data_IF_770345847766
#
_entry.id   IF_770345847766
#
_cell.length_a   1.000
_cell.length_b   1.000
_cell.length_c   1.000
_cell.angle_alpha   90.00
_cell.angle_beta   90.00
_cell.angle_gamma   90.00
#
_symmetry.space_group_name_H-M   'P 1'
#
loop_
_entity.id
_entity.type
_entity.pdbx_description
1 polymer ?
#
# COMPACT_ATOMS: atom_id res chain seq x y z
N UNK A 1 34.10 -23.60 18.34
CA UNK A 1 32.91 -23.18 18.87
C UNK A 1 31.90 -24.09 18.44
N UNK A 2 30.75 -24.27 19.31
CA UNK A 2 29.74 -25.30 19.13
C UNK A 2 29.08 -24.93 18.00
N UNK A 3 28.80 -25.58 17.02
CA UNK A 3 27.91 -25.87 15.60
C UNK A 3 26.18 -25.22 16.42
N UNK A 4 25.97 -25.61 17.59
CA UNK A 4 24.36 -25.24 18.58
C UNK A 4 24.64 -23.56 18.13
N UNK A 5 25.86 -23.05 18.22
CA UNK A 5 25.93 -21.47 18.60
C UNK A 5 25.75 -20.96 17.21
N UNK A 6 26.19 -21.44 16.68
CA UNK A 6 26.00 -21.21 15.02
C UNK A 6 24.79 -20.73 14.51
N UNK A 7 24.19 -21.98 15.02
CA UNK A 7 22.19 -22.84 14.38
C UNK A 7 21.61 -21.78 14.94
N UNK A 8 21.94 -21.40 16.27
CA UNK A 8 21.01 -20.54 17.02
C UNK A 8 21.31 -18.72 16.65
N UNK A 9 22.03 -18.31 16.34
CA UNK A 9 23.03 -17.07 15.83
C UNK A 9 22.30 -16.69 14.60
N UNK A 10 22.32 -18.05 14.05
CA UNK A 10 20.93 -18.08 12.10
C UNK A 10 19.93 -18.20 12.78
N UNK A 11 19.42 -18.63 13.34
CA UNK A 11 17.72 -18.62 14.01
C UNK A 11 17.36 -17.52 14.15
N UNK A 12 18.16 -16.69 15.31
CA UNK A 12 17.69 -15.52 15.69
C UNK A 12 17.71 -14.36 14.90
N UNK A 13 18.67 -14.42 13.81
CA UNK A 13 18.76 -13.09 12.88
C UNK A 13 17.54 -12.99 11.92
N UNK A 14 17.27 -14.73 11.73
CA UNK A 14 16.35 -14.97 10.76
C UNK A 14 14.92 -14.48 11.35
N UNK A 15 14.62 -14.74 12.63
CA UNK A 15 13.48 -14.52 13.28
C UNK A 15 13.28 -13.24 13.44
N UNK A 16 14.34 -12.39 13.82
CA UNK A 16 15.04 -10.73 13.67
C UNK A 16 14.28 -9.98 12.59
N UNK A 17 14.83 -11.05 11.83
CA UNK A 17 14.45 -10.52 10.08
C UNK A 17 12.93 -10.68 9.47
N UNK A 18 12.09 -11.67 10.18
CA UNK A 18 11.02 -11.75 9.88
C UNK A 18 10.33 -10.93 10.65
N UNK A 19 10.67 -10.70 11.93
CA UNK A 19 9.60 -10.11 12.50
C UNK A 19 9.61 -8.27 12.51
N UNK A 20 11.04 -7.76 11.72
CA UNK A 20 10.82 -6.39 11.00
C UNK A 20 10.21 -6.64 9.95
N UNK A 21 10.41 -7.59 9.31
CA UNK A 21 9.34 -7.41 7.97
C UNK A 21 7.53 -7.36 8.15
N UNK A 22 7.40 -7.85 8.93
CA UNK A 22 6.07 -7.85 9.65
C UNK A 22 5.62 -6.57 10.39
N UNK A 23 6.52 -6.19 10.92
CA UNK A 23 6.81 -5.02 11.73
C UNK A 23 6.30 -3.37 10.56
N UNK A 24 7.04 -3.60 9.63
CA UNK A 24 7.54 -3.13 8.38
C UNK A 24 6.15 -2.97 7.33
N UNK A 25 5.31 -4.01 7.25
CA UNK A 25 4.06 -4.51 6.77
C UNK A 25 2.63 -3.76 7.10
N UNK A 26 2.94 -3.50 8.68
CA UNK A 26 2.00 -3.68 9.67
C UNK A 26 1.78 -1.73 9.51
N UNK A 27 3.03 -1.55 9.59
CA UNK A 27 3.23 0.07 9.62
C UNK A 27 2.90 0.60 8.41
N UNK A 28 3.04 0.15 6.70
CA UNK A 28 2.47 0.23 5.78
C UNK A 28 1.32 0.19 6.24
N UNK A 29 0.47 -0.90 6.24
CA UNK A 29 -1.17 -0.91 6.06
C UNK A 29 -2.00 0.23 6.73
N UNK A 30 -0.94 0.41 8.06
CA UNK A 30 -1.59 1.46 9.20
C UNK A 30 -1.62 2.90 8.31
N UNK A 31 -0.65 3.48 7.33
CA UNK A 31 -0.35 4.20 6.63
C UNK A 31 -1.49 4.35 5.69
N UNK A 32 -2.03 3.22 4.98
CA UNK A 32 -2.40 2.70 3.89
C UNK A 32 -4.18 3.28 4.39
N UNK A 33 -3.90 2.85 4.84
CA UNK A 33 -5.75 2.76 5.99
C UNK A 33 -5.79 4.20 5.88
N UNK A 34 -4.92 5.33 6.86
CA UNK A 34 -4.71 6.24 7.34
C UNK A 34 -5.25 7.25 5.56
N UNK A 35 -4.84 6.97 4.72
CA UNK A 35 -5.05 7.30 3.26
C UNK A 35 -6.55 7.27 2.72
N UNK A 36 -6.61 6.00 3.21
CA UNK A 36 -8.29 6.18 2.49
C UNK A 36 -8.96 6.68 3.19
N UNK A 37 -8.80 6.34 4.66
CA UNK A 37 -10.28 6.95 5.38
C UNK A 37 -9.98 8.92 4.94
N UNK A 38 -8.92 9.50 5.05
CA UNK A 38 -8.65 11.04 4.32
C UNK A 38 -9.42 10.77 3.07
N UNK A 39 -9.41 10.11 2.03
CA UNK A 39 -9.85 10.26 0.94
C UNK A 39 -10.99 10.07 1.03
N UNK A 40 -11.30 9.32 1.53
CA UNK A 40 -12.75 8.77 2.00
C UNK A 40 -14.16 9.70 2.41
N UNK A 41 -13.50 10.59 3.33
CA UNK A 41 -13.76 11.61 4.44
C UNK A 41 -14.32 13.21 3.97
N UNK A 42 -13.56 12.59 2.18
CA UNK A 42 -13.70 14.24 1.47
C UNK A 42 -14.79 14.22 1.27
N UNK A 43 -16.18 14.94 1.60
CA UNK A 43 -16.76 15.41 0.51
C UNK A 43 -16.36 16.07 -1.15
N UNK A 44 -17.51 15.94 -1.62
CA UNK A 44 -17.59 16.69 -3.45
C UNK A 44 -17.09 18.21 -3.21
N UNK A 45 -16.33 18.85 -2.01
CA UNK A 45 -16.09 20.04 -2.01
C UNK A 45 -14.94 20.28 -2.48
N UNK A 46 -14.98 21.57 -3.59
CA UNK A 46 -13.54 21.67 -4.49
C UNK A 46 -12.33 22.13 -3.32
N UNK A 47 -12.80 22.59 -2.17
CA UNK A 47 -12.12 23.80 -0.87
C UNK A 47 -11.47 22.18 -0.02
N UNK A 48 -12.28 21.31 -0.11
CA UNK A 48 -11.53 20.03 0.69
C UNK A 48 -10.80 19.69 0.03
N UNK A 49 -10.23 19.60 -1.64
CA UNK A 49 -9.19 18.80 -2.11
C UNK A 49 -7.80 18.92 -2.19
N UNK A 50 -7.45 20.61 -1.69
CA UNK A 50 -6.27 20.81 -1.32
C UNK A 50 -6.02 20.21 -0.23
N UNK A 51 -6.61 20.38 0.63
CA UNK A 51 -6.37 19.79 1.93
C UNK A 51 -6.07 18.14 1.91
N UNK A 52 -6.69 17.58 1.25
CA UNK A 52 -6.25 15.89 0.82
C UNK A 52 -4.82 16.23 0.51
N UNK A 53 -4.56 16.97 -0.70
CA UNK A 53 -3.41 17.10 -0.73
C UNK A 53 -2.12 16.33 0.07
N UNK A 54 -2.34 17.87 1.01
CA UNK A 54 -1.28 18.06 1.84
C UNK A 54 -1.56 16.76 3.23
N UNK A 55 -2.44 16.25 3.02
CA UNK A 55 -2.67 15.28 4.44
C UNK A 55 -2.45 14.02 3.97
N UNK A 56 -2.11 13.48 2.66
CA UNK A 56 -1.90 12.39 2.24
C UNK A 56 -0.39 12.29 2.64
N UNK A 57 0.13 10.74 3.08
CA UNK A 57 1.00 10.39 4.41
C UNK A 57 1.77 9.34 2.92
N UNK A 58 3.37 9.53 2.74
CA UNK A 58 3.90 8.89 1.82
C UNK A 58 5.65 8.44 3.08
N UNK A 59 5.35 8.72 4.06
CA UNK A 59 7.04 8.61 4.66
C UNK A 59 7.07 7.20 5.08
N UNK A 60 6.16 6.15 5.51
CA UNK A 60 6.28 5.00 5.96
C UNK A 60 6.95 4.50 4.76
N UNK A 61 5.84 4.59 3.97
CA UNK A 61 6.64 3.78 2.20
C UNK A 61 8.24 4.12 1.95
N UNK A 62 8.34 5.46 2.23
CA UNK A 62 10.14 6.24 1.20
C UNK A 62 10.60 5.74 2.66
N UNK A 63 10.17 5.25 3.92
CA UNK A 63 11.50 4.87 4.70
C UNK A 63 11.55 3.15 4.69
N UNK A 64 10.44 2.65 4.44
CA UNK A 64 10.40 1.30 3.75
C UNK A 64 11.80 0.69 2.87
N UNK A 65 11.35 1.34 1.84
CA UNK A 65 11.87 1.71 0.44
C UNK A 65 13.50 1.81 0.57
N UNK A 66 13.91 2.66 1.38
CA UNK A 66 15.21 3.27 2.01
C UNK A 66 15.83 2.19 2.45
N UNK A 67 15.19 1.59 3.43
CA UNK A 67 15.61 0.20 4.47
C UNK A 67 15.77 -1.12 3.34
N UNK A 68 15.56 -1.35 1.83
CA UNK A 68 15.59 -2.23 0.82
C UNK A 68 14.99 -2.83 1.79
N UNK A 69 13.15 -2.98 2.02
CA UNK A 69 12.36 -4.28 2.31
C UNK A 69 11.77 -4.32 1.02
N UNK A 70 11.78 -5.33 1.13
CA UNK A 70 11.05 -6.68 -0.28
C UNK A 70 9.86 -6.65 0.14
N UNK A 71 8.19 -6.29 -0.10
CA UNK A 71 6.76 -7.34 -0.27
C UNK A 71 7.23 -8.40 -0.66
N UNK A 72 6.29 -9.33 0.06
CA UNK A 72 5.72 -10.19 -0.50
C UNK A 72 5.90 -10.44 -1.84
N UNK A 73 6.33 -11.30 -2.90
CA UNK A 73 5.82 -11.35 -4.31
C UNK A 73 4.69 -12.23 -4.36
N UNK A 74 3.35 -12.02 -3.42
CA UNK A 74 2.17 -12.59 -3.84
C UNK A 74 1.38 -11.53 -5.28
N UNK A 75 0.88 -12.24 -6.34
CA UNK A 75 0.32 -12.20 -7.69
C UNK A 75 -0.80 -11.60 -7.18
N UNK A 76 -1.23 -10.78 -7.69
CA UNK A 76 -2.96 -10.44 -7.68
C UNK A 76 -3.57 -11.37 -8.56
N UNK A 77 -4.53 -11.76 -7.84
CA UNK A 77 -5.40 -12.84 -8.11
C UNK A 77 -6.66 -12.39 -9.22
N UNK A 78 -7.05 -13.24 -9.87
CA UNK A 78 -9.00 -12.92 -10.61
C UNK A 78 -9.47 -12.84 -9.61
N UNK A 79 -9.82 -13.55 -8.74
CA UNK A 79 -11.08 -13.91 -7.19
C UNK A 79 -10.45 -12.97 -6.68
N UNK A 80 -9.36 -11.79 -6.47
CA UNK A 80 -8.81 -10.88 -5.82
C UNK A 80 -9.66 -9.66 -6.19
N UNK A 81 -10.04 -9.34 -7.31
CA UNK A 81 -10.85 -8.16 -8.35
C UNK A 81 -12.33 -8.07 -8.60
N UNK A 82 -12.70 -9.41 -7.58
CA UNK A 82 -13.84 -9.66 -7.72
C UNK A 82 -15.15 -9.06 -8.73
N UNK A 83 -14.72 -8.94 -10.00
CA UNK A 83 -15.86 -9.28 -11.16
C UNK A 83 -15.44 -7.42 -11.19
N UNK A 84 -14.46 -6.58 -10.64
CA UNK A 84 -14.21 -4.87 -11.22
C UNK A 84 -13.80 -4.71 -12.22
N UNK A 85 -13.99 -4.89 -13.22
CA UNK A 85 -13.43 -4.89 -14.78
C UNK A 85 -12.24 -3.63 -14.51
N UNK A 86 -12.51 -2.53 -14.11
CA UNK A 86 -11.17 -1.45 -13.91
C UNK A 86 -9.91 -1.73 -13.28
N UNK A 87 -10.00 -3.34 -12.71
CA UNK A 87 -8.97 -4.17 -12.08
C UNK A 87 -8.27 -4.86 -13.05
N UNK A 88 -8.60 -5.28 -13.94
CA UNK A 88 -8.30 -6.43 -14.98
C UNK A 88 -6.74 -6.23 -15.22
N UNK A 89 -6.38 -4.74 -15.60
CA UNK A 89 -4.85 -4.45 -16.18
C UNK A 89 -3.90 -5.02 -14.85
N UNK A 90 -4.32 -5.11 -13.12
CA UNK A 90 -3.46 -5.16 -12.41
C UNK A 90 -3.55 -6.70 -12.06
N UNK A 91 -3.96 -7.90 -12.49
CA UNK A 91 -4.06 -8.91 -12.38
C UNK A 91 -3.03 -9.65 -12.89
N UNK A 92 -2.04 -10.27 -11.85
CA UNK A 92 -0.66 -11.12 -12.10
C UNK A 92 0.39 -9.60 -12.57
N UNK A 93 -0.12 -8.83 -11.32
CA UNK A 93 1.14 -8.08 -10.77
C UNK A 93 1.54 -8.04 -9.20
N UNK A 94 2.84 -8.02 -8.60
CA UNK A 94 3.26 -8.34 -7.72
C UNK A 94 2.76 -7.30 -6.58
N UNK A 95 2.96 -7.59 -5.27
CA UNK A 95 2.29 -6.76 -4.27
C UNK A 95 3.52 -5.28 -4.37
N UNK A 96 4.62 -5.69 -4.75
CA UNK A 96 5.78 -4.76 -4.58
C UNK A 96 5.36 -3.47 -5.95
N UNK A 97 4.88 -3.67 -7.15
CA UNK A 97 4.32 -3.21 -8.37
C UNK A 97 3.01 -2.42 -7.61
N UNK A 98 2.39 -3.00 -7.12
CA UNK A 98 0.87 -2.28 -6.51
C UNK A 98 1.09 -1.15 -5.68
N UNK A 99 1.89 -1.22 -4.32
CA UNK A 99 2.11 -0.78 -3.36
C UNK A 99 2.89 0.72 -4.28
N UNK A 100 4.09 0.49 -5.17
CA UNK A 100 4.63 1.46 -5.32
C UNK A 100 4.29 2.29 -6.74
N UNK A 101 2.92 1.65 -7.38
CA UNK A 101 2.22 2.49 -7.91
C UNK A 101 1.17 3.36 -7.15
N UNK A 102 0.96 2.75 -6.07
CA UNK A 102 -0.19 3.81 -5.05
C UNK A 102 0.43 5.31 -4.20
N UNK A 103 2.01 4.73 -4.02
CA UNK A 103 2.45 5.63 -3.81
C UNK A 103 2.90 6.53 -4.39
N UNK A 104 3.25 6.18 -5.91
CA UNK A 104 3.45 7.27 -7.06
C UNK A 104 2.68 7.98 -7.63
N UNK A 105 1.37 7.43 -7.07
CA UNK A 105 -0.30 8.39 -7.57
C UNK A 105 -0.34 9.16 -6.09
N UNK A 106 0.00 8.98 -4.93
CA UNK A 106 -0.17 9.69 -4.20
C UNK A 106 0.83 11.10 -4.46
N UNK A 107 2.03 10.88 -4.65
CA UNK A 107 3.10 11.68 -4.77
C UNK A 107 2.88 12.72 -6.16
N UNK A 108 2.11 12.19 -6.52
CA UNK A 108 1.56 13.02 -7.58
C UNK A 108 0.88 13.96 -7.34
N UNK A 109 -0.61 13.56 -6.65
CA UNK A 109 -1.40 14.71 -6.46
C UNK A 109 -0.60 15.54 -5.33
N UNK A 110 -0.28 15.35 -4.32
CA UNK A 110 0.47 16.32 -3.43
C UNK A 110 1.54 17.01 -4.20
N UNK A 111 1.96 16.91 -5.34
CA UNK A 111 3.05 17.82 -6.36
C UNK A 111 1.97 18.63 -6.80
N UNK A 112 0.85 18.01 -7.71
CA UNK A 112 -0.13 18.72 -8.46
C UNK A 112 -1.45 18.88 -7.40
N UNK A 113 -1.39 20.27 -6.83
CA UNK A 113 -2.84 20.48 -5.88
C UNK A 113 -3.75 21.12 -6.69
N UNK A 114 -3.43 22.07 -7.59
CA UNK A 114 -4.13 22.43 -8.31
C UNK A 114 -4.98 21.43 -9.60
N UNK A 115 -4.49 20.39 -9.77
CA UNK A 115 -5.35 19.97 -10.74
C UNK A 115 -5.69 18.50 -10.24
N UNK A 116 -6.56 18.65 -9.00
CA UNK A 116 -7.07 17.41 -8.13
C UNK A 116 -8.60 17.74 -8.84
N UNK A 117 -9.00 16.55 -8.78
CA UNK A 117 -10.12 16.73 -9.25
C UNK A 117 -10.91 15.34 -8.30
N UNK A 118 -12.36 15.55 -8.07
CA UNK A 118 -12.87 14.74 -7.56
C UNK A 118 -12.81 12.62 -7.63
N UNK A 119 -13.01 13.19 -9.44
CA UNK A 119 -12.64 11.79 -9.88
C UNK A 119 -11.40 11.19 -10.21
N UNK A 120 -9.98 11.70 -10.09
CA UNK A 120 -8.84 11.55 -9.73
C UNK A 120 -9.13 10.83 -7.94
N UNK A 121 -9.56 11.49 -7.15
CA UNK A 121 -9.25 10.84 -5.41
C UNK A 121 -10.05 9.37 -5.54
N UNK A 122 -11.54 9.75 -6.26
CA UNK A 122 -12.23 8.41 -6.50
C UNK A 122 -11.81 7.03 -7.20
N UNK A 123 -10.74 7.40 -8.45
CA UNK A 123 -9.61 6.75 -8.48
C UNK A 123 -8.86 6.23 -7.51
N UNK A 124 -7.83 7.11 -7.11
CA UNK A 124 -6.77 6.65 -6.40
C UNK A 124 -7.51 5.64 -5.02
N UNK A 125 -9.39 6.38 -4.18
CA UNK A 125 -9.50 5.59 -3.39
C UNK A 125 -9.82 4.54 -3.51
N UNK A 126 -10.74 3.82 -4.59
CA UNK A 126 -10.68 2.66 -5.69
C UNK A 126 -9.48 1.66 -5.39
N UNK A 127 -7.81 2.51 -6.13
CA UNK A 127 -6.45 1.63 -6.18
C UNK A 127 -6.10 1.66 -5.03
N UNK A 128 -6.32 2.51 -3.90
CA UNK A 128 -6.06 2.00 -2.72
C UNK A 128 -6.36 0.83 -1.86
N UNK A 129 -8.34 0.86 -1.77
CA UNK A 129 -8.78 -0.12 -1.61
C UNK A 129 -8.27 -1.18 -2.11
N UNK A 130 -8.10 -1.98 -3.57
CA UNK A 130 -7.34 -2.40 -4.18
C UNK A 130 -6.20 -2.90 -3.27
N UNK A 131 -5.04 -2.17 -3.41
CA UNK A 131 -4.04 -2.52 -2.51
C UNK A 131 -4.18 -3.44 -1.14
N UNK A 132 -4.88 -2.52 -0.38
CA UNK A 132 -5.25 -2.90 0.98
C UNK A 132 -5.89 -4.10 1.09
N UNK A 133 -7.00 -4.55 0.14
CA UNK A 133 -7.09 -6.11 0.01
C UNK A 133 -6.40 -7.06 -0.12
N UNK A 134 -5.48 -6.86 -1.01
CA UNK A 134 -4.82 -7.31 -1.58
C UNK A 134 -3.53 -7.61 -0.50
N UNK A 135 -2.64 -6.42 0.07
CA UNK A 135 -2.14 -7.37 1.02
C UNK A 135 -2.40 -8.15 2.48
N UNK A 136 -3.58 -7.98 2.62
CA UNK A 136 -4.07 -8.84 3.80
C UNK A 136 -5.12 -10.09 2.94
N UNK A 137 -4.39 -10.32 1.89
CA UNK A 137 -4.75 -12.01 1.37
C UNK A 137 -6.35 -11.77 0.96
N UNK A 138 -7.15 -10.54 1.11
CA UNK A 138 -8.32 -10.51 1.07
C UNK A 138 -9.04 -10.13 -0.38
N UNK A 139 -10.09 -10.64 -1.03
CA UNK A 139 -10.58 -9.91 -2.50
C UNK A 139 -11.47 -8.78 -1.70
N UNK A 140 -11.49 -8.15 -2.50
CA UNK A 140 -12.19 -7.15 -2.63
C UNK A 140 -14.28 -7.48 -2.46
N UNK A 141 -14.77 -6.85 -1.64
CA UNK A 141 -16.17 -6.72 -1.58
C UNK A 141 -16.61 -7.48 -3.09
N UNK A 142 -17.71 -8.68 -2.77
CA UNK A 142 -18.99 -8.01 -4.60
C UNK A 142 -19.69 -7.07 -4.47
N UNK A 143 -19.45 -7.15 -6.11
CA UNK A 143 -20.42 -5.94 -5.93
C UNK A 143 -21.64 -6.04 -6.18
#
# INVERSE_FOLDING_TARGET
MAIWKSLYDVFDKERSRVEKQRGQLRALQFELEANIRFVASSGQQESQLLLIADKLESQTFDTILSQGFSFNNEMLKAQQIAGYAEFNRYVGRDSYQLVCDAYQRIKLIKKSPTGITGLKLKSLLRFLLLVHFHLNGKGLPKK
#
